data_IF_660656631443
#
_entry.id   IF_660656631443
#
_cell.length_a   1.000
_cell.length_b   1.000
_cell.length_c   1.000
_cell.angle_alpha   90.00
_cell.angle_beta   90.00
_cell.angle_gamma   90.00
#
_symmetry.space_group_name_H-M   'P 1'
#
loop_
_entity.id
_entity.type
_entity.pdbx_description
1 polymer ?
#
# COMPACT_ATOMS: atom_id res chain seq x y z
N UNK A 1 -43.65 20.98 23.03
CA UNK A 1 -43.67 20.15 22.18
C UNK A 1 -43.51 21.19 20.88
N UNK A 2 -42.09 20.90 20.06
CA UNK A 2 -42.08 21.80 19.03
C UNK A 2 -42.51 21.12 17.92
N UNK A 3 -43.71 21.11 17.35
CA UNK A 3 -43.60 21.12 16.01
C UNK A 3 -42.71 21.56 14.51
N UNK A 4 -42.10 20.86 14.19
CA UNK A 4 -41.16 20.53 13.22
C UNK A 4 -41.98 20.10 12.24
N UNK A 5 -42.23 21.44 11.38
CA UNK A 5 -42.72 21.44 9.77
C UNK A 5 -42.31 19.68 8.67
N UNK A 6 -42.85 19.30 8.69
CA UNK A 6 -42.73 18.14 7.50
C UNK A 6 -41.86 19.06 5.94
N UNK A 7 -40.62 18.30 5.79
CA UNK A 7 -40.41 18.76 4.40
C UNK A 7 -41.12 17.93 3.58
N UNK A 8 -41.90 18.74 2.28
CA UNK A 8 -42.62 19.12 1.22
C UNK A 8 -42.05 18.42 -0.09
N UNK A 9 -40.42 18.93 0.16
CA UNK A 9 -39.95 18.63 -1.30
C UNK A 9 -38.91 17.27 -0.93
N UNK A 10 -39.10 16.51 -2.42
CA UNK A 10 -38.55 15.23 -1.91
C UNK A 10 -36.79 15.74 -2.17
N UNK A 11 -36.87 16.79 -3.13
CA UNK A 11 -35.24 16.79 -3.24
C UNK A 11 -34.57 17.40 -2.06
N UNK A 12 -35.08 18.33 -0.88
CA UNK A 12 -34.51 18.31 0.39
C UNK A 12 -34.67 16.77 1.05
N UNK A 13 -35.44 15.97 1.22
CA UNK A 13 -34.84 14.62 1.48
C UNK A 13 -33.55 14.48 1.21
N UNK A 14 -33.84 14.50 -0.14
CA UNK A 14 -32.66 13.49 -0.71
C UNK A 14 -31.30 14.37 -0.91
N UNK A 15 -31.67 15.78 -0.50
CA UNK A 15 -30.12 16.42 -0.13
C UNK A 15 -29.61 15.94 1.53
N UNK A 16 -30.66 15.86 2.02
CA UNK A 16 -30.52 15.60 3.86
C UNK A 16 -29.85 13.77 3.51
N UNK A 17 -30.13 13.26 2.70
CA UNK A 17 -29.61 11.59 2.80
C UNK A 17 -28.38 11.89 1.96
N UNK A 18 -28.14 12.53 1.19
CA UNK A 18 -27.21 13.01 0.65
C UNK A 18 -26.05 13.81 0.94
N UNK A 19 -26.44 14.65 2.25
CA UNK A 19 -25.49 15.36 3.18
C UNK A 19 -24.86 14.15 4.15
N UNK A 20 -24.69 13.06 3.63
CA UNK A 20 -23.45 12.34 4.14
C UNK A 20 -22.53 12.58 2.76
N UNK A 21 -22.46 13.79 2.95
CA UNK A 21 -20.85 14.19 2.59
C UNK A 21 -19.86 13.53 3.64
N UNK A 22 -19.78 12.31 3.28
CA UNK A 22 -18.28 11.87 3.70
C UNK A 22 -17.96 12.32 2.38
N UNK A 23 -16.68 13.71 2.08
CA UNK A 23 -15.70 14.32 1.81
C UNK A 23 -15.26 12.88 1.17
N UNK A 24 -14.93 12.69 -0.01
CA UNK A 24 -14.21 11.54 -0.77
C UNK A 24 -12.74 11.99 0.65
N UNK A 25 -12.98 10.62 0.79
CA UNK A 25 -11.94 10.75 2.31
C UNK A 25 -10.47 10.44 1.21
N UNK A 26 -9.69 11.36 0.88
CA UNK A 26 -8.75 11.35 0.50
C UNK A 26 -8.03 9.28 0.41
N UNK A 27 -8.12 8.96 -0.32
CA UNK A 27 -7.86 7.42 -0.50
C UNK A 27 -6.53 6.86 -0.43
N UNK A 28 -6.17 6.94 0.75
CA UNK A 28 -4.73 7.04 1.42
C UNK A 28 -4.22 5.72 0.44
N UNK A 29 -2.50 6.10 -0.18
CA UNK A 29 -1.98 5.71 -1.25
C UNK A 29 -2.24 4.06 -0.68
N UNK A 30 -2.19 2.88 -1.66
CA UNK A 30 -2.27 1.96 -1.72
C UNK A 30 -0.65 1.52 -1.49
N UNK A 31 -0.26 0.85 -0.66
CA UNK A 31 1.29 0.75 -0.15
C UNK A 31 1.21 -0.47 -0.11
N UNK A 32 2.39 -1.19 -0.72
CA UNK A 32 2.96 -2.29 -0.63
C UNK A 32 4.05 -2.17 0.34
N UNK A 33 4.82 -3.07 1.29
CA UNK A 33 6.02 -2.93 2.70
C UNK A 33 6.55 -4.12 1.50
N UNK A 34 7.83 -4.08 1.96
CA UNK A 34 9.01 -5.02 2.14
C UNK A 34 9.68 -4.86 3.05
N UNK A 35 10.03 -5.51 4.09
CA UNK A 35 11.22 -6.01 5.38
C UNK A 35 12.40 -5.97 4.50
N UNK A 36 13.35 -5.02 4.54
CA UNK A 36 14.82 -5.32 4.72
C UNK A 36 15.91 -4.74 5.50
N UNK A 37 16.96 -5.79 5.32
CA UNK A 37 18.25 -5.06 6.40
C UNK A 37 19.02 -5.11 5.34
N UNK A 38 18.62 -4.45 3.90
CA UNK A 38 19.92 -4.45 2.51
C UNK A 38 20.82 -5.77 2.46
N UNK A 39 21.13 -6.28 3.63
CA UNK A 39 22.04 -7.53 3.55
C UNK A 39 21.49 -8.34 2.59
N UNK A 40 20.53 -8.88 2.31
CA UNK A 40 19.42 -9.26 0.98
C UNK A 40 18.65 -8.62 0.18
N UNK A 41 19.78 -8.65 -0.72
CA UNK A 41 18.99 -7.12 -2.08
C UNK A 41 17.71 -8.15 -3.24
N UNK A 42 17.71 -9.12 -2.72
CA UNK A 42 17.18 -10.07 -3.86
C UNK A 42 15.76 -9.39 -3.75
N UNK A 43 14.85 -9.71 -2.87
CA UNK A 43 13.87 -9.71 -2.58
C UNK A 43 13.59 -7.97 -2.92
N UNK A 44 13.71 -7.39 -2.23
CA UNK A 44 13.78 -5.51 -3.13
C UNK A 44 14.40 -5.52 -4.23
N UNK A 45 15.39 -6.22 -5.19
CA UNK A 45 15.02 -5.58 -6.34
C UNK A 45 14.10 -6.70 -7.07
N UNK A 46 14.12 -8.26 -6.55
CA UNK A 46 12.53 -9.13 -7.35
C UNK A 46 11.30 -7.56 -7.21
N UNK A 47 10.92 -7.48 -6.31
CA UNK A 47 10.02 -6.23 -5.71
C UNK A 47 9.92 -4.94 -6.76
N UNK A 48 11.16 -4.44 -6.88
CA UNK A 48 11.39 -3.24 -7.93
C UNK A 48 11.16 -3.45 -9.15
N UNK A 49 11.69 -4.69 -9.57
CA UNK A 49 11.46 -5.10 -11.08
C UNK A 49 9.84 -5.60 -11.44
N UNK A 50 9.06 -5.89 -10.33
CA UNK A 50 7.57 -6.30 -10.35
C UNK A 50 6.96 -4.96 -10.32
N UNK A 51 7.16 -3.95 -9.42
CA UNK A 51 6.72 -3.11 -9.50
C UNK A 51 6.21 -2.23 -10.79
N UNK A 52 7.58 -2.26 -11.39
CA UNK A 52 8.16 -1.33 -12.34
C UNK A 52 7.70 -1.94 -13.75
N UNK A 53 7.03 -3.14 -13.25
CA UNK A 53 6.04 -3.68 -14.97
C UNK A 53 4.95 -3.63 -14.72
N UNK A 54 4.70 -3.57 -13.37
CA UNK A 54 3.00 -4.06 -12.93
C UNK A 54 1.98 -2.17 -12.91
N UNK A 55 3.15 -1.39 -12.39
CA UNK A 55 2.28 -0.24 -11.76
C UNK A 55 2.69 0.50 -12.60
N UNK A 56 1.59 1.28 -13.25
CA UNK A 56 1.21 2.64 -14.61
C UNK A 56 2.20 3.73 -13.05
N UNK A 57 2.90 4.59 -14.10
CA UNK A 57 3.70 5.65 -13.62
C UNK A 57 2.40 6.66 -13.14
N UNK A 58 2.38 7.24 -12.02
CA UNK A 58 1.57 8.73 -11.58
C UNK A 58 0.41 7.52 -10.78
N UNK A 59 0.11 6.39 -10.85
CA UNK A 59 -0.94 5.97 -10.52
C UNK A 59 -0.92 5.87 -8.85
N UNK A 60 0.11 6.65 -8.10
CA UNK A 60 -0.61 6.86 -6.88
C UNK A 60 0.21 5.29 -5.85
N UNK A 61 0.50 4.67 -6.14
CA UNK A 61 0.71 3.29 -5.71
C UNK A 61 2.10 3.33 -5.30
N UNK A 62 2.72 3.04 -3.71
CA UNK A 62 3.84 3.25 -3.30
C UNK A 62 4.07 1.72 -2.86
N UNK A 63 5.49 1.52 -3.12
CA UNK A 63 6.45 0.20 -2.77
C UNK A 63 7.46 0.71 -1.51
N UNK A 64 7.08 0.52 -0.41
CA UNK A 64 7.94 1.09 0.84
C UNK A 64 8.84 -0.19 0.92
N UNK A 65 10.11 0.21 1.35
CA UNK A 65 10.94 -0.27 2.39
C UNK A 65 11.51 -0.32 3.40
N UNK A 66 10.98 -1.30 3.98
CA UNK A 66 10.84 -1.37 5.57
C UNK A 66 12.25 -1.72 6.55
N UNK A 67 12.49 -0.96 7.14
CA UNK A 67 13.94 -1.57 8.19
C UNK A 67 13.55 -1.14 9.26
N UNK A 68 14.38 -2.09 10.01
CA UNK A 68 14.53 -2.08 11.37
C UNK A 68 14.56 -0.95 12.27
N UNK A 69 15.29 -0.09 12.38
CA UNK A 69 15.53 1.53 12.99
C UNK A 69 15.01 2.69 11.72
N UNK A 70 15.54 3.28 12.54
CA UNK A 70 14.97 4.92 11.29
C UNK A 70 15.66 4.72 9.86
N UNK A 71 15.41 5.08 8.91
CA UNK A 71 16.05 5.34 7.89
C UNK A 71 16.69 6.74 7.65
N UNK A 72 18.29 5.87 7.01
CA UNK A 72 19.80 6.82 6.97
C UNK A 72 19.53 6.95 5.61
N UNK A 73 19.99 7.97 5.01
CA UNK A 73 20.43 8.49 4.21
C UNK A 73 21.19 7.15 3.04
N UNK A 74 22.06 6.07 3.87
CA UNK A 74 22.61 5.10 3.13
C UNK A 74 21.17 4.29 2.60
N UNK A 75 20.30 4.62 3.62
CA UNK A 75 18.49 3.02 3.25
C UNK A 75 18.35 4.03 1.82
N UNK A 76 18.04 5.13 1.70
CA UNK A 76 17.47 5.79 0.69
C UNK A 76 19.08 5.91 -0.78
N UNK A 77 20.00 5.74 -0.57
CA UNK A 77 21.09 5.51 -1.62
C UNK A 77 21.06 3.77 -2.15
N UNK A 78 20.56 3.04 -1.25
CA UNK A 78 20.35 1.45 -1.42
C UNK A 78 19.14 1.06 -2.61
N UNK A 79 18.21 2.18 -1.85
CA UNK A 79 17.22 2.26 -2.97
C UNK A 79 17.32 3.04 -4.44
N UNK A 80 17.64 3.35 -4.27
CA UNK A 80 18.36 4.09 -5.55
C UNK A 80 19.08 3.78 -7.05
N UNK A 81 20.00 2.78 -5.61
CA UNK A 81 20.95 2.02 -6.50
C UNK A 81 20.16 0.81 -7.04
N UNK A 82 19.42 -0.03 -6.40
CA UNK A 82 18.51 -1.15 -6.84
C UNK A 82 17.49 -0.63 -8.01
N UNK A 83 16.88 0.67 -7.94
CA UNK A 83 16.01 1.11 -8.58
C UNK A 83 16.57 1.36 -9.86
N UNK A 84 17.89 1.91 -9.98
CA UNK A 84 18.37 2.22 -11.18
C UNK A 84 18.63 0.82 -12.08
N UNK A 85 19.30 -0.56 -10.80
CA UNK A 85 19.48 -1.75 -11.77
C UNK A 85 18.30 -2.72 -12.00
N UNK A 86 16.63 -2.42 -11.82
CA UNK A 86 16.06 -2.46 -11.80
C UNK A 86 15.33 -1.70 -13.09
N UNK A 87 15.77 -0.62 -13.94
CA UNK A 87 15.23 0.65 -15.07
C UNK A 87 15.06 1.17 -15.01
N UNK A 88 15.58 2.42 -14.11
CA UNK A 88 15.46 3.39 -13.68
C UNK A 88 14.20 4.37 -14.02
N UNK A 89 14.05 5.26 -12.98
CA UNK A 89 13.03 6.03 -12.85
C UNK A 89 11.70 5.73 -12.41
N UNK A 90 11.00 4.66 -11.68
CA UNK A 90 10.16 4.62 -10.53
C UNK A 90 9.51 5.41 -9.64
N UNK A 91 8.13 6.25 -10.18
CA UNK A 91 7.40 7.20 -8.75
C UNK A 91 7.02 6.02 -7.67
N UNK A 92 6.65 6.87 -6.53
CA UNK A 92 6.13 6.03 -5.30
C UNK A 92 7.10 5.13 -4.51
N UNK A 93 8.53 5.19 -4.55
CA UNK A 93 9.24 4.77 -3.71
C UNK A 93 9.49 5.33 -2.37
N UNK A 94 9.60 4.51 -1.21
CA UNK A 94 9.76 5.25 0.42
C UNK A 94 10.71 4.28 0.98
N UNK A 95 11.59 4.48 2.29
CA UNK A 95 12.13 3.76 2.75
C UNK A 95 11.54 4.38 4.17
N UNK A 96 11.32 3.66 4.81
CA UNK A 96 10.26 3.88 6.18
C UNK A 96 10.59 2.69 7.43
N UNK A 97 10.82 3.50 8.48
CA UNK A 97 10.94 2.06 9.30
C UNK A 97 10.21 1.09 9.70
N UNK A 98 10.08 0.33 10.60
CA UNK A 98 9.41 -0.92 10.93
C UNK A 98 8.30 -0.30 12.01
N UNK A 99 9.01 0.39 13.29
CA UNK A 99 7.73 1.30 13.68
C UNK A 99 6.68 2.25 12.65
N UNK A 100 7.23 2.80 11.99
CA UNK A 100 6.40 3.39 10.72
C UNK A 100 5.53 2.67 9.76
N UNK A 101 5.60 1.13 9.82
CA UNK A 101 5.75 0.50 8.55
C UNK A 101 4.12 -0.27 9.37
N UNK A 102 4.09 -0.65 10.59
CA UNK A 102 3.02 -1.25 11.32
C UNK A 102 1.88 -0.21 11.77
N UNK A 103 2.29 1.50 11.84
CA UNK A 103 1.13 2.40 12.28
C UNK A 103 0.58 2.57 11.17
N UNK A 104 1.03 2.79 9.91
CA UNK A 104 0.31 3.13 8.62
C UNK A 104 -0.41 2.36 7.62
N UNK A 105 -1.14 2.67 6.83
CA UNK A 105 -2.21 1.64 6.17
C UNK A 105 -1.01 1.32 5.26
N UNK A 106 -1.48 -0.17 5.20
CA UNK A 106 -0.76 -0.83 3.67
C UNK A 106 -1.73 -1.86 3.40
N UNK A 107 -1.59 -2.52 2.36
CA UNK A 107 -2.13 -3.71 1.79
C UNK A 107 -1.43 -4.91 1.55
N UNK A 108 -0.44 -4.89 1.43
CA UNK A 108 0.25 -6.49 1.47
C UNK A 108 1.51 -5.98 2.19
N UNK A 109 2.31 -7.04 2.80
CA UNK A 109 3.73 -6.85 2.98
C UNK A 109 4.29 -8.60 2.85
N UNK A 110 5.70 -8.21 2.52
CA UNK A 110 6.75 -9.01 2.59
C UNK A 110 7.17 -9.43 3.94
N UNK A 111 7.74 -10.39 4.53
CA UNK A 111 8.65 -10.05 5.83
C UNK A 111 9.01 -11.60 5.52
N UNK A 112 10.84 -11.81 5.22
CA UNK A 112 10.86 -13.17 5.75
C UNK A 112 11.39 -13.60 6.74
N UNK A 113 11.10 -14.84 7.22
CA UNK A 113 10.87 -15.64 8.08
C UNK A 113 12.10 -16.39 7.80
N UNK A 114 13.32 -17.04 7.36
CA UNK A 114 14.22 -17.29 6.91
C UNK A 114 13.52 -18.86 6.00
N UNK A 115 12.38 -19.19 5.91
CA UNK A 115 11.78 -19.85 5.15
C UNK A 115 11.58 -19.52 3.80
N UNK A 116 12.06 -20.22 2.43
CA UNK A 116 12.18 -19.74 1.31
C UNK A 116 10.96 -20.10 0.43
N UNK A 117 10.14 -21.06 1.12
CA UNK A 117 9.32 -21.76 0.56
C UNK A 117 7.81 -20.68 0.48
N UNK A 118 8.41 -20.23 2.03
CA UNK A 118 7.05 -19.25 2.54
C UNK A 118 7.29 -17.92 1.72
N UNK A 119 8.40 -17.22 1.66
CA UNK A 119 9.18 -16.43 0.82
C UNK A 119 8.95 -15.79 -0.50
N UNK A 120 8.83 -17.41 -1.25
CA UNK A 120 8.29 -17.31 -2.56
C UNK A 120 7.05 -17.44 -2.49
N UNK A 121 6.09 -17.82 -1.95
CA UNK A 121 4.87 -17.91 -1.75
C UNK A 121 4.45 -16.11 -1.20
N UNK A 122 4.99 -15.73 -0.21
CA UNK A 122 4.70 -14.25 0.03
C UNK A 122 5.26 -13.34 -1.19
N UNK A 123 6.57 -13.39 -1.49
CA UNK A 123 6.49 -12.93 -3.17
C UNK A 123 5.41 -12.63 -4.50
N UNK A 124 5.19 -13.80 -4.71
CA UNK A 124 3.80 -14.06 -5.81
C UNK A 124 2.72 -13.76 -4.95
N UNK A 125 2.30 -13.76 -3.72
CA UNK A 125 1.04 -13.67 -3.51
C UNK A 125 0.92 -11.50 -3.34
N UNK A 126 2.11 -11.13 -3.06
CA UNK A 126 1.97 -9.09 -3.63
C UNK A 126 2.11 -9.62 -4.89
N UNK A 127 2.87 -9.88 -5.65
CA UNK A 127 2.67 -9.56 -7.22
C UNK A 127 1.24 -9.77 -7.86
N UNK A 128 0.52 -10.68 -7.54
CA UNK A 128 -1.09 -10.92 -7.63
C UNK A 128 -1.40 -10.02 -7.53
N UNK A 129 -1.58 -9.83 -6.13
CA UNK A 129 -1.72 -8.59 -5.37
C UNK A 129 -2.15 -6.84 -5.94
N UNK A 130 -0.44 -6.59 -6.62
CA UNK A 130 0.04 -5.54 -7.64
C UNK A 130 -1.03 -5.57 -9.03
N UNK A 131 -1.40 -7.01 -9.22
CA UNK A 131 -2.49 -7.04 -10.60
C UNK A 131 -3.75 -6.79 -10.12
N UNK A 132 -4.41 -6.95 -9.51
CA UNK A 132 -5.18 -6.98 -8.61
C UNK A 132 -6.32 -5.40 -8.12
N UNK A 133 -4.78 -4.89 -7.52
CA UNK A 133 -4.78 -3.26 -7.17
C UNK A 133 -4.97 -2.56 -8.86
N UNK A 134 -3.94 -2.97 -9.35
CA UNK A 134 -4.14 -1.78 -10.83
C UNK A 134 -5.13 -1.92 -11.66
N UNK A 135 -5.84 -3.29 -11.93
CA UNK A 135 -6.46 -3.58 -12.37
C UNK A 135 -7.90 -2.98 -11.92
N UNK A 136 -8.18 -2.79 -10.36
CA UNK A 136 -9.56 -2.10 -9.59
C UNK A 136 -8.99 -0.36 -9.87
N UNK A 137 -7.71 0.31 -9.54
CA UNK A 137 -8.12 1.60 -9.89
C UNK A 137 -8.16 1.66 -11.26
N UNK A 138 -8.02 1.12 -12.71
CA UNK A 138 -8.28 1.00 -13.81
C UNK A 138 -9.33 1.49 -13.60
N UNK A 139 -10.26 0.58 -13.36
CA UNK A 139 -12.32 0.41 -13.69
C UNK A 139 -12.80 1.55 -12.68
N UNK A 140 -11.89 1.81 -11.44
CA UNK A 140 -12.63 2.89 -10.59
C UNK A 140 -12.43 4.41 -11.22
N UNK A 141 -11.07 4.54 -12.25
CA UNK A 141 -10.76 5.67 -13.47
C UNK A 141 -11.43 5.86 -14.56
N UNK A 142 -12.22 4.26 -14.67
CA UNK A 142 -13.29 4.43 -15.57
C UNK A 142 -14.75 4.21 -15.49
N UNK A 143 -14.98 4.39 -14.25
CA UNK A 143 -16.15 4.90 -13.77
C UNK A 143 -17.40 3.64 -13.58
N UNK A 144 -16.60 2.57 -13.54
CA UNK A 144 -16.86 1.32 -13.32
C UNK A 144 -17.04 0.94 -12.09
N UNK A 145 -17.68 0.99 -10.91
CA UNK A 145 -18.42 0.96 -9.60
C UNK A 145 -16.78 1.40 -8.26
N UNK A 146 -17.55 1.41 -7.57
CA UNK A 146 -16.61 1.89 -6.04
C UNK A 146 -16.48 0.28 -4.97
N UNK A 147 -15.62 0.08 -5.76
CA UNK A 147 -15.26 -1.76 -4.53
C UNK A 147 -14.70 -0.79 -3.53
N UNK A 148 -14.47 0.36 -2.65
CA UNK A 148 -13.90 0.77 -1.40
C UNK A 148 -13.13 0.18 -0.48
N UNK A 149 -13.29 -1.46 -1.03
CA UNK A 149 -12.19 -2.08 0.01
C UNK A 149 -10.92 -2.73 -0.65
N UNK A 150 -10.46 -1.66 0.16
CA UNK A 150 -8.95 -1.30 0.03
C UNK A 150 -8.95 -2.47 0.96
N UNK A 151 -7.81 -3.37 1.12
CA UNK A 151 -7.15 -4.69 1.73
C UNK A 151 -6.34 -3.81 2.88
N UNK A 152 -6.45 -3.65 4.31
CA UNK A 152 -6.14 -3.19 5.01
C UNK A 152 -5.25 -3.86 5.69
N UNK A 153 -4.29 -4.63 5.69
CA UNK A 153 -3.35 -5.36 6.52
C UNK A 153 -3.28 -5.51 7.56
N UNK A 154 -3.05 -6.40 8.05
CA UNK A 154 -3.13 -6.63 9.37
C UNK A 154 -1.81 -6.49 10.34
N UNK A 155 -1.79 -4.94 10.84
CA UNK A 155 -1.07 -4.56 11.83
C UNK A 155 -0.30 -4.92 12.71
N UNK A 156 -1.04 -6.07 13.08
CA UNK A 156 -0.94 -6.58 14.76
C UNK A 156 0.10 -7.77 13.89
N UNK A 157 -0.43 -8.85 13.17
CA UNK A 157 0.24 -10.01 12.21
C UNK A 157 1.69 -9.59 11.69
N UNK A 158 1.62 -7.95 10.80
CA UNK A 158 2.69 -7.57 10.26
C UNK A 158 3.69 -6.84 11.52
N UNK A 159 3.26 -6.39 12.83
CA UNK A 159 4.13 -6.30 14.12
C UNK A 159 5.07 -7.18 14.91
N UNK A 160 4.12 -8.37 14.53
CA UNK A 160 4.82 -10.21 15.30
C UNK A 160 6.00 -10.24 14.03
N UNK A 161 5.96 -10.44 12.54
CA UNK A 161 6.43 -10.70 11.56
C UNK A 161 7.94 -9.95 11.71
N UNK A 162 7.57 -8.67 11.08
CA UNK A 162 8.55 -7.76 11.70
C UNK A 162 9.49 -8.11 13.15
N UNK A 163 8.94 -7.95 13.94
CA UNK A 163 9.90 -8.53 15.27
C UNK A 163 10.54 -10.06 15.40
N UNK A 164 10.48 -10.88 14.51
CA UNK A 164 10.92 -12.35 14.15
C UNK A 164 11.91 -11.70 13.16
N UNK A 165 11.59 -10.90 12.72
CA UNK A 165 12.46 -10.49 11.20
C UNK A 165 14.21 -10.09 11.87
N UNK A 166 13.87 -9.42 12.87
CA UNK A 166 15.29 -8.75 14.02
C UNK A 166 16.04 -9.74 14.80
N UNK A 167 15.04 -10.91 15.02
CA UNK A 167 15.66 -11.45 16.51
C UNK A 167 16.37 -13.26 16.07
#
# INVERSE_FOLDING_TARGET
>A
MSDAPLPTDITDMLKRLGALDEEPRSELPVRFIVATDWEQAAVPLTMLKAFRAIVPAGSGLQLAFAVPGEPTASDAECVHVLADGAGSDLAGLEVLSFARAIEEPYDSAIVADGDPEALLAQVGGVIVRMHDVVRRLERAQAGTLADSSLNRGDAEALRRRLATFVG
#
